data_IF_524148406905
#
_entry.id   IF_524148406905
#
_cell.length_a   1.000
_cell.length_b   1.000
_cell.length_c   1.000
_cell.angle_alpha   90.00
_cell.angle_beta   90.00
_cell.angle_gamma   90.00
#
_symmetry.space_group_name_H-M   'P 1'
#
loop_
_entity.id
_entity.type
_entity.pdbx_description
1 polymer ?
#
# COMPACT_ATOMS: atom_id res chain seq x y z
N UNK A 1 10.98 -30.55 14.92
CA UNK A 1 10.39 -29.96 16.23
C UNK A 1 11.44 -28.76 16.10
N UNK A 2 11.08 -27.60 16.24
CA UNK A 2 12.17 -25.95 16.33
C UNK A 2 12.48 -26.14 17.63
N UNK A 3 14.39 -25.84 17.61
CA UNK A 3 14.87 -25.92 18.88
C UNK A 3 13.76 -24.31 20.28
N UNK A 4 13.60 -25.01 21.05
CA UNK A 4 13.05 -24.24 22.72
C UNK A 4 13.89 -22.72 22.22
N UNK A 5 13.82 -21.57 22.78
CA UNK A 5 14.45 -20.50 23.37
C UNK A 5 15.77 -21.21 24.57
N UNK A 6 16.53 -20.73 24.11
CA UNK A 6 18.00 -20.94 25.87
C UNK A 6 17.26 -20.18 27.23
N UNK A 7 17.49 -21.04 27.55
CA UNK A 7 17.19 -20.86 29.39
C UNK A 7 17.98 -19.44 29.90
N UNK A 8 19.29 -19.34 29.28
CA UNK A 8 20.10 -18.07 29.57
C UNK A 8 19.48 -17.00 28.46
N UNK A 9 18.85 -16.95 27.20
CA UNK A 9 18.43 -15.92 26.80
C UNK A 9 17.09 -15.44 27.63
N UNK A 10 15.97 -16.19 28.12
CA UNK A 10 15.15 -15.51 28.92
C UNK A 10 14.98 -14.77 30.18
N UNK A 11 16.10 -15.28 30.62
CA UNK A 11 16.99 -13.98 31.80
C UNK A 11 17.44 -13.15 31.53
N UNK A 12 18.24 -12.85 30.21
CA UNK A 12 18.59 -11.57 29.37
C UNK A 12 17.41 -10.95 29.01
N UNK A 13 16.15 -11.27 28.94
CA UNK A 13 15.34 -10.86 28.50
C UNK A 13 14.48 -10.47 29.35
N UNK A 14 14.40 -10.79 30.60
CA UNK A 14 13.75 -10.59 31.44
C UNK A 14 14.80 -9.22 32.23
N UNK A 15 15.90 -9.33 32.37
CA UNK A 15 16.62 -8.28 32.94
C UNK A 15 16.43 -6.87 31.81
N UNK A 16 16.37 -7.01 30.21
CA UNK A 16 15.89 -6.09 29.42
C UNK A 16 14.76 -5.32 29.87
N UNK A 17 13.86 -6.06 30.24
CA UNK A 17 12.43 -5.91 30.98
C UNK A 17 12.55 -5.00 32.15
N UNK A 18 13.22 -4.93 33.01
CA UNK A 18 13.23 -4.65 34.47
C UNK A 18 13.76 -5.25 35.23
N UNK A 19 13.36 -6.59 35.06
CA UNK A 19 13.48 -7.42 36.47
C UNK A 19 14.76 -7.95 36.97
N UNK A 20 15.17 -7.39 37.96
CA UNK A 20 16.64 -6.66 38.42
C UNK A 20 16.38 -8.37 39.68
N UNK A 21 15.60 -8.59 39.51
CA UNK A 21 15.83 -10.19 40.39
C UNK A 21 16.48 -11.18 39.91
N UNK A 22 17.17 -11.89 40.74
CA UNK A 22 17.93 -13.65 39.82
C UNK A 22 16.96 -14.47 39.56
N UNK A 23 16.70 -15.28 38.84
CA UNK A 23 16.23 -15.92 38.37
C UNK A 23 16.72 -17.42 38.89
N UNK A 24 16.11 -18.35 39.19
CA UNK A 24 16.65 -19.88 39.32
C UNK A 24 16.61 -20.46 38.22
N UNK A 25 17.57 -21.53 37.66
CA UNK A 25 17.30 -22.57 36.66
C UNK A 25 16.71 -23.32 36.67
N UNK A 26 15.74 -23.67 37.47
CA UNK A 26 14.37 -24.01 37.37
C UNK A 26 13.50 -23.58 36.84
N UNK A 27 13.04 -22.12 37.63
CA UNK A 27 12.35 -21.20 37.14
C UNK A 27 12.28 -20.96 35.38
N UNK A 28 13.81 -20.65 34.98
CA UNK A 28 13.83 -20.41 33.50
C UNK A 28 13.69 -21.63 32.85
N UNK A 29 14.41 -23.15 33.16
CA UNK A 29 13.29 -24.17 32.33
C UNK A 29 11.65 -24.02 32.29
N UNK A 30 10.79 -23.63 33.50
CA UNK A 30 9.82 -23.54 33.46
C UNK A 30 9.39 -22.52 32.54
N UNK A 31 9.66 -21.23 32.35
CA UNK A 31 9.22 -20.18 31.81
C UNK A 31 9.53 -20.80 30.36
N UNK A 32 10.13 -21.51 29.87
CA UNK A 32 10.78 -21.48 28.69
C UNK A 32 9.41 -22.67 27.99
N UNK A 33 9.03 -23.64 29.08
CA UNK A 33 7.74 -24.62 28.43
C UNK A 33 6.66 -24.03 28.81
N UNK A 34 6.67 -22.50 29.61
CA UNK A 34 5.20 -21.57 29.30
C UNK A 34 4.80 -20.82 28.33
N UNK A 35 6.06 -20.49 27.75
CA UNK A 35 5.95 -19.63 26.43
C UNK A 35 5.74 -20.49 25.24
N UNK A 36 6.23 -21.87 25.27
CA UNK A 36 5.57 -22.41 24.10
C UNK A 36 4.23 -22.96 24.04
N UNK A 37 3.74 -23.39 25.18
CA UNK A 37 2.25 -23.61 25.43
C UNK A 37 1.50 -22.22 25.05
N UNK A 38 1.95 -21.08 25.65
CA UNK A 38 1.21 -19.70 25.39
C UNK A 38 1.55 -18.90 23.69
N UNK A 39 2.61 -19.31 23.31
CA UNK A 39 2.86 -19.42 21.66
C UNK A 39 1.93 -20.16 21.06
N UNK A 40 1.46 -21.58 21.18
CA UNK A 40 0.22 -22.34 20.21
C UNK A 40 -0.78 -21.63 20.64
N UNK A 41 -1.67 -21.28 21.50
CA UNK A 41 -2.64 -20.53 21.83
C UNK A 41 -2.40 -19.40 20.99
N UNK A 42 -1.49 -18.38 20.94
CA UNK A 42 -1.34 -17.11 20.22
C UNK A 42 -1.23 -17.57 18.67
N UNK A 43 -0.99 -18.37 18.10
CA UNK A 43 -0.68 -18.66 16.75
C UNK A 43 -2.09 -19.16 16.14
N UNK A 44 -2.82 -19.84 16.91
CA UNK A 44 -4.10 -20.69 16.75
C UNK A 44 -5.48 -19.45 16.71
N UNK A 45 -5.49 -18.76 17.50
CA UNK A 45 -6.01 -17.33 17.67
C UNK A 45 -5.63 -15.80 16.55
N UNK A 46 -4.36 -16.05 16.19
CA UNK A 46 -3.90 -15.18 14.94
C UNK A 46 -4.01 -15.79 13.83
N UNK A 47 -4.01 -17.36 14.00
CA UNK A 47 -4.77 -17.97 12.46
C UNK A 47 -6.05 -17.82 12.03
N UNK A 48 -7.00 -18.09 13.00
CA UNK A 48 -8.38 -18.22 13.26
C UNK A 48 -8.73 -16.67 12.80
N UNK A 49 -8.17 -15.51 13.36
CA UNK A 49 -8.25 -14.26 13.26
C UNK A 49 -8.06 -13.81 11.16
N UNK A 50 -6.71 -14.77 11.26
CA UNK A 50 -6.35 -14.57 9.64
C UNK A 50 -7.13 -15.01 8.80
N UNK A 51 -7.95 -16.10 9.20
CA UNK A 51 -9.12 -17.04 8.03
C UNK A 51 -9.87 -16.05 8.07
N UNK A 52 -10.33 -15.87 9.17
CA UNK A 52 -11.89 -15.29 9.06
C UNK A 52 -11.78 -13.85 8.38
N UNK A 53 -10.53 -13.19 8.08
CA UNK A 53 -10.53 -11.90 7.57
C UNK A 53 -10.26 -12.20 5.86
N UNK A 54 -9.27 -13.17 5.82
CA UNK A 54 -9.51 -13.74 4.35
C UNK A 54 -9.20 -15.14 4.73
N UNK A 55 -10.27 -16.02 4.77
CA UNK A 55 -10.09 -17.43 4.18
C UNK A 55 -8.83 -18.16 3.60
N UNK A 56 -8.78 -17.87 2.16
CA UNK A 56 -7.75 -18.44 1.73
C UNK A 56 -6.53 -18.25 1.58
N UNK A 57 -6.01 -16.90 2.98
CA UNK A 57 -4.70 -16.94 3.61
C UNK A 57 -4.32 -17.82 3.36
N UNK A 58 -2.97 -17.93 2.60
CA UNK A 58 -1.74 -19.38 3.30
C UNK A 58 -0.43 -18.82 3.98
N UNK A 59 -0.63 -17.86 4.85
CA UNK A 59 0.42 -17.15 5.39
C UNK A 59 0.04 -16.55 6.82
N UNK A 60 0.22 -16.56 7.76
CA UNK A 60 -0.36 -16.31 8.89
C UNK A 60 -0.23 -14.36 9.15
N UNK A 61 -1.13 -14.04 9.55
CA UNK A 61 -0.63 -12.59 9.41
C UNK A 61 -0.85 -11.78 10.90
N UNK A 62 -0.50 -10.48 10.62
CA UNK A 62 -1.16 -9.68 11.92
C UNK A 62 -2.48 -9.40 11.95
N UNK A 63 -3.50 -9.89 12.65
CA UNK A 63 -4.62 -9.55 12.59
C UNK A 63 -4.94 -8.22 13.09
N UNK A 64 -4.25 -7.72 14.20
CA UNK A 64 -4.61 -6.39 15.09
C UNK A 64 -4.17 -5.17 13.91
N UNK A 65 -2.91 -5.53 13.31
CA UNK A 65 -2.50 -4.04 12.60
C UNK A 65 -2.30 -4.51 11.34
N UNK A 66 -2.60 -3.53 10.35
CA UNK A 66 -2.05 -3.70 9.04
C UNK A 66 -0.56 -2.67 8.87
N UNK A 67 0.57 -3.29 9.04
CA UNK A 67 1.78 -2.99 9.03
C UNK A 67 2.83 -2.38 7.45
N UNK A 68 3.66 -1.79 7.86
CA UNK A 68 4.84 -1.70 6.71
C UNK A 68 5.29 -3.01 6.16
N UNK A 69 5.82 -3.18 4.65
CA UNK A 69 5.98 -4.10 4.28
C UNK A 69 7.56 -4.66 4.49
N UNK A 70 7.18 -5.68 5.53
CA UNK A 70 8.64 -6.03 6.18
C UNK A 70 9.83 -6.45 5.12
N UNK A 71 9.58 -7.08 4.41
CA UNK A 71 10.50 -7.33 3.06
C UNK A 71 11.45 -6.09 2.15
N UNK A 72 10.41 -4.95 1.98
CA UNK A 72 10.53 -3.77 1.58
C UNK A 72 11.57 -2.96 2.44
N UNK A 73 10.59 -2.87 3.72
CA UNK A 73 11.71 -2.20 5.10
C UNK A 73 13.02 -2.92 4.77
N UNK A 74 13.08 -4.17 5.26
CA UNK A 74 14.20 -4.41 5.53
C UNK A 74 15.42 -4.27 4.12
N UNK A 75 14.99 -4.28 2.83
CA UNK A 75 15.88 -4.15 1.74
C UNK A 75 16.24 -2.28 2.14
N UNK A 76 15.33 -1.23 2.15
CA UNK A 76 15.45 -0.07 2.09
C UNK A 76 17.04 0.19 3.54
N UNK A 77 16.43 -1.05 4.59
CA UNK A 77 17.21 -1.12 5.54
C UNK A 77 19.11 -1.52 5.18
N UNK A 78 19.04 -2.08 4.62
CA UNK A 78 20.12 -2.89 3.69
C UNK A 78 21.18 -2.04 3.00
N UNK A 79 20.58 -1.10 2.38
CA UNK A 79 20.87 -0.39 1.57
C UNK A 79 21.08 0.47 2.25
N UNK A 80 20.40 1.20 3.38
CA UNK A 80 21.52 2.89 4.28
C UNK A 80 22.45 1.90 5.49
N UNK A 81 22.39 0.82 5.74
CA UNK A 81 23.62 0.35 6.42
C UNK A 81 24.94 0.46 6.15
N UNK A 82 25.82 1.31 6.56
CA UNK A 82 27.39 1.27 6.13
C UNK A 82 28.25 0.57 6.95
N UNK A 83 28.07 0.09 8.35
CA UNK A 83 28.83 -0.86 9.05
C UNK A 83 28.83 -2.02 9.13
N UNK A 84 27.61 -2.46 9.18
CA UNK A 84 27.35 -3.66 9.37
C UNK A 84 26.75 -4.83 8.50
N UNK A 85 27.06 -5.87 8.19
CA UNK A 85 26.73 -6.53 6.74
C UNK A 85 25.47 -7.24 6.29
N UNK A 86 24.35 -6.88 7.25
CA UNK A 86 23.21 -7.52 7.68
C UNK A 86 22.23 -7.00 8.17
N UNK A 87 20.81 -6.81 8.22
CA UNK A 87 19.87 -6.58 8.75
C UNK A 87 19.19 -7.49 9.62
N UNK A 88 19.01 -7.99 10.80
CA UNK A 88 18.21 -9.15 11.75
C UNK A 88 16.76 -8.40 11.15
N UNK A 89 15.44 -9.75 11.58
CA UNK A 89 14.54 -9.56 11.64
C UNK A 89 13.68 -8.45 12.80
N UNK A 90 14.31 -8.78 13.74
CA UNK A 90 13.91 -7.77 14.93
C UNK A 90 14.40 -6.26 15.02
N UNK A 91 15.30 -6.02 13.95
CA UNK A 91 15.78 -4.54 13.67
C UNK A 91 14.34 -4.34 12.72
N UNK A 92 13.78 -4.94 11.67
CA UNK A 92 13.01 -4.50 10.39
C UNK A 92 11.40 -3.99 11.28
N UNK A 93 11.38 -5.17 12.29
CA UNK A 93 10.11 -4.65 12.93
C UNK A 93 10.45 -3.58 13.77
N UNK A 94 11.10 -3.91 14.81
CA UNK A 94 11.52 -2.18 15.41
C UNK A 94 11.51 -1.34 14.48
N UNK A 95 11.89 -1.26 13.61
CA UNK A 95 12.05 -0.16 12.27
C UNK A 95 10.70 0.25 11.83
N UNK A 96 9.68 -0.38 11.72
CA UNK A 96 8.82 -0.54 11.12
C UNK A 96 7.72 0.12 11.92
N UNK A 97 7.44 -0.18 13.10
CA UNK A 97 7.25 0.54 14.96
C UNK A 97 7.12 1.86 14.71
N UNK A 98 8.46 2.03 14.93
CA UNK A 98 9.10 3.49 14.46
C UNK A 98 8.17 4.56 13.61
N UNK A 99 8.48 3.65 12.30
CA UNK A 99 8.08 4.79 11.60
C UNK A 99 6.19 4.83 11.13
N UNK A 100 5.62 3.83 11.37
CA UNK A 100 4.43 3.79 11.54
C UNK A 100 3.93 4.59 12.69
N UNK A 101 4.77 4.80 14.41
CA UNK A 101 4.64 5.97 15.04
C UNK A 101 4.75 7.21 14.57
N UNK A 102 5.80 7.56 13.80
CA UNK A 102 6.31 8.83 12.97
C UNK A 102 4.97 8.90 11.85
N UNK A 103 4.57 8.28 11.48
CA UNK A 103 3.30 8.34 10.15
C UNK A 103 2.03 8.42 10.61
N UNK A 104 2.25 8.09 12.16
CA UNK A 104 0.67 8.39 13.11
C UNK A 104 0.88 10.12 13.17
N UNK A 105 2.09 10.43 13.80
CA UNK A 105 2.40 11.46 14.43
C UNK A 105 1.71 12.61 13.41
N UNK A 106 2.59 12.45 12.11
CA UNK A 106 2.90 12.98 10.99
C UNK A 106 1.01 13.23 10.52
N UNK A 107 0.24 12.00 9.90
CA UNK A 107 -1.16 12.39 9.55
C UNK A 107 -1.88 12.69 10.57
N UNK A 108 -2.17 12.49 11.69
CA UNK A 108 -2.77 13.22 12.65
C UNK A 108 -2.52 14.62 12.62
N UNK A 109 -1.46 15.05 13.05
CA UNK A 109 -1.07 16.80 12.72
C UNK A 109 -1.75 17.22 11.42
N UNK A 110 -1.73 16.29 10.14
CA UNK A 110 -2.02 17.05 8.80
C UNK A 110 -3.42 16.82 8.82
N UNK A 111 -3.95 15.88 9.34
CA UNK A 111 -5.73 16.21 9.48
C UNK A 111 -6.21 17.00 10.03
N UNK A 112 -5.37 17.19 11.59
CA UNK A 112 -6.09 18.64 12.49
C UNK A 112 -6.23 19.30 11.17
N UNK A 113 -4.90 19.83 10.99
CA UNK A 113 -4.85 21.09 9.58
C UNK A 113 -6.19 21.12 9.05
N UNK A 114 -6.22 19.99 8.49
CA UNK A 114 -7.33 19.71 7.11
C UNK A 114 -8.95 20.09 7.75
N UNK A 115 -9.22 19.35 8.98
CA UNK A 115 -10.31 19.94 9.79
C UNK A 115 -10.12 21.32 10.11
N UNK A 116 -9.56 21.73 10.41
CA UNK A 116 -9.22 23.62 10.99
C UNK A 116 -9.72 24.11 9.25
N UNK A 117 -8.98 23.95 8.28
CA UNK A 117 -9.64 24.20 6.72
C UNK A 117 -10.80 23.87 6.58
N UNK A 118 -11.49 23.33 6.92
CA UNK A 118 -12.82 22.23 7.19
C UNK A 118 -13.07 21.48 5.77
N UNK A 119 -11.67 20.98 5.25
CA UNK A 119 -11.64 20.10 4.21
C UNK A 119 -11.63 18.48 5.24
N UNK A 120 -12.13 17.69 3.81
CA UNK A 120 -12.01 16.00 4.68
C UNK A 120 -10.68 15.50 3.84
N UNK A 121 -10.04 16.27 2.97
CA UNK A 121 -8.91 16.19 2.39
C UNK A 121 -7.30 16.50 2.67
N UNK A 122 -6.69 15.37 3.07
CA UNK A 122 -5.61 16.23 3.74
C UNK A 122 -4.45 16.63 2.19
N UNK A 123 -4.31 18.28 1.99
CA UNK A 123 -3.72 18.50 0.73
C UNK A 123 -2.04 18.42 1.27
N UNK A 124 -1.57 18.45 0.15
CA UNK A 124 0.68 19.25 0.27
C UNK A 124 0.44 20.45 1.36
N UNK A 125 -0.26 21.57 1.16
CA UNK A 125 -0.39 22.67 1.99
C UNK A 125 -0.05 21.87 4.14
N UNK A 126 -1.13 21.09 3.77
CA UNK A 126 -1.91 20.76 5.48
C UNK A 126 -0.41 19.74 5.84
N UNK A 127 -0.07 19.29 4.63
CA UNK A 127 1.62 18.06 5.20
C UNK A 127 2.92 19.02 5.51
N UNK A 128 2.86 19.68 4.31
CA UNK A 128 4.17 20.72 4.61
C UNK A 128 3.77 21.18 6.09
N UNK A 129 2.52 21.88 6.70
CA UNK A 129 2.62 22.67 7.72
C UNK A 129 2.79 21.69 8.69
N UNK A 130 2.28 20.96 8.65
CA UNK A 130 2.28 19.50 9.98
C UNK A 130 4.24 18.86 9.99
N UNK A 131 5.16 19.10 8.61
CA UNK A 131 6.44 18.82 9.02
C UNK A 131 7.41 20.00 9.44
N UNK A 132 6.77 20.93 8.94
CA UNK A 132 7.43 22.47 9.63
C UNK A 132 7.11 22.10 11.17
N UNK A 133 5.79 21.80 11.52
CA UNK A 133 5.75 21.82 12.77
C UNK A 133 6.94 21.10 13.85
N UNK A 134 6.79 19.81 13.01
CA UNK A 134 8.18 18.54 13.36
C UNK A 134 9.39 18.97 13.15
N UNK A 135 9.83 20.02 12.80
CA UNK A 135 10.81 20.76 12.66
C UNK A 135 11.47 20.11 11.34
N UNK A 136 10.74 19.26 10.65
CA UNK A 136 11.59 18.46 9.54
C UNK A 136 11.28 18.93 7.88
N UNK A 137 12.05 19.32 7.06
CA UNK A 137 12.03 19.21 5.87
C UNK A 137 11.11 18.29 5.20
N UNK A 138 9.85 18.42 3.90
CA UNK A 138 9.20 17.62 2.94
C UNK A 138 10.86 17.10 2.09
N UNK A 139 10.82 16.22 1.83
CA UNK A 139 11.54 15.68 0.65
C UNK A 139 12.17 16.70 -0.74
N UNK A 140 13.02 16.94 -1.20
CA UNK A 140 12.98 17.92 -1.85
C UNK A 140 11.89 16.75 -3.48
N UNK A 141 11.56 17.94 -4.36
CA UNK A 141 11.48 17.45 -5.76
C UNK A 141 12.00 16.72 -6.55
N UNK A 142 13.64 17.14 -6.45
CA UNK A 142 14.21 16.14 -7.12
C UNK A 142 14.47 14.92 -6.25
N UNK A 143 14.44 14.84 -4.73
CA UNK A 143 14.32 12.94 -4.41
C UNK A 143 13.37 12.68 -4.60
N UNK A 144 12.02 12.93 -4.24
CA UNK A 144 10.55 12.92 -4.49
C UNK A 144 11.04 12.04 -6.45
N UNK A 145 11.72 12.88 -7.27
CA UNK A 145 10.78 12.40 -8.41
C UNK A 145 12.37 10.94 -8.63
N UNK A 146 13.85 10.87 -8.20
CA UNK A 146 14.61 10.24 -7.71
C UNK A 146 14.06 8.54 -7.09
N UNK A 147 13.24 8.57 -6.71
CA UNK A 147 12.21 7.41 -5.93
C UNK A 147 11.78 7.20 -7.10
N UNK A 148 11.38 8.11 -8.12
CA UNK A 148 9.88 7.50 -8.98
C UNK A 148 11.06 6.72 -10.05
N UNK A 149 10.64 5.21 -10.62
CA UNK A 149 11.08 4.81 -11.59
C UNK A 149 11.55 5.52 -12.84
N UNK A 150 12.85 5.84 -13.27
CA UNK A 150 13.00 6.70 -14.92
C UNK A 150 11.66 5.85 -15.95
N UNK A 151 11.36 6.99 -16.47
CA UNK A 151 10.61 7.02 -17.77
C UNK A 151 11.28 5.70 -18.97
N UNK A 152 10.31 4.78 -18.60
CA UNK A 152 10.26 3.52 -20.24
C UNK A 152 10.72 4.45 -21.06
N UNK A 153 11.06 4.31 -21.78
CA UNK A 153 11.67 4.72 -23.54
C UNK A 153 10.13 4.42 -23.98
N UNK A 154 9.99 5.09 -24.75
CA UNK A 154 8.90 5.78 -26.07
C UNK A 154 8.07 4.17 -26.61
N UNK A 155 9.17 2.91 -26.16
CA UNK A 155 8.68 1.85 -27.16
C UNK A 155 7.81 0.97 -25.39
N UNK A 156 7.59 1.11 -24.70
CA UNK A 156 7.52 0.51 -23.50
C UNK A 156 5.38 0.17 -23.43
N UNK A 157 5.39 1.32 -24.27
CA UNK A 157 3.69 1.35 -24.80
C UNK A 157 3.71 0.16 -25.80
N UNK A 158 4.46 0.06 -26.64
CA UNK A 158 4.40 -0.77 -27.66
C UNK A 158 4.80 -2.45 -27.17
N UNK A 159 5.49 -2.93 -26.40
CA UNK A 159 6.20 -3.55 -25.96
C UNK A 159 5.11 -3.79 -24.36
N UNK A 160 4.12 -3.41 -23.96
CA UNK A 160 3.09 -3.78 -23.53
C UNK A 160 2.06 -4.31 -24.13
N UNK A 161 2.09 -3.65 -25.16
CA UNK A 161 1.08 -4.50 -26.14
C UNK A 161 1.05 -5.96 -26.80
N UNK A 162 2.43 -5.73 -27.10
CA UNK A 162 2.66 -7.17 -27.93
C UNK A 162 3.38 -8.62 -27.05
N UNK A 163 4.10 -8.16 -25.99
CA UNK A 163 4.31 -9.22 -25.09
C UNK A 163 3.95 -9.15 -23.57
N UNK A 164 2.80 -9.97 -22.97
CA UNK A 164 2.25 -10.69 -22.26
C UNK A 164 3.00 -10.44 -20.79
N UNK A 165 3.34 -9.41 -20.39
CA UNK A 165 4.31 -9.13 -19.17
C UNK A 165 4.84 -7.81 -18.74
N UNK A 166 4.33 -7.29 -19.49
CA UNK A 166 4.29 -5.74 -18.99
C UNK A 166 3.24 -5.17 -17.97
N UNK A 167 3.87 -4.57 -16.89
CA UNK A 167 3.77 -4.32 -15.64
C UNK A 167 3.05 -2.37 -16.34
N UNK A 168 1.49 -2.72 -15.82
CA UNK A 168 1.31 -1.35 -15.73
C UNK A 168 1.38 -0.51 -14.86
N UNK A 169 2.98 0.21 -15.03
CA UNK A 169 3.17 1.40 -14.38
C UNK A 169 2.64 2.26 -14.25
N UNK A 170 2.15 3.19 -12.94
CA UNK A 170 1.39 4.37 -12.63
C UNK A 170 2.11 5.20 -14.22
N UNK A 171 3.18 5.58 -14.31
CA UNK A 171 3.84 6.08 -15.98
C UNK A 171 2.89 5.81 -16.89
N UNK A 172 3.17 4.49 -17.11
CA UNK A 172 2.42 4.32 -18.54
C UNK A 172 0.94 4.30 -18.63
N UNK A 173 0.15 4.58 -17.32
CA UNK A 173 -1.19 5.33 -17.34
C UNK A 173 -1.06 6.43 -17.74
N UNK A 174 -0.22 7.37 -16.92
CA UNK A 174 -0.54 8.80 -17.31
C UNK A 174 -0.11 9.08 -18.73
N UNK A 175 0.96 8.17 -19.73
CA UNK A 175 0.97 8.60 -20.48
C UNK A 175 0.06 7.79 -22.06
N UNK A 176 -0.89 7.16 -21.07
CA UNK A 176 -1.67 6.61 -21.97
C UNK A 176 -3.48 7.86 -21.54
N UNK A 177 -3.15 8.29 -20.65
CA UNK A 177 -4.36 9.17 -20.63
C UNK A 177 -4.25 10.96 -21.27
N UNK A 178 -2.61 11.16 -21.54
CA UNK A 178 -2.48 12.25 -22.47
C UNK A 178 -2.73 11.67 -23.74
N UNK A 179 -1.88 10.66 -24.42
CA UNK A 179 -2.61 10.48 -25.36
C UNK A 179 -3.94 9.89 -26.11
N UNK A 180 -4.74 9.90 -25.34
CA UNK A 180 -6.28 9.47 -25.00
C UNK A 180 -6.94 10.78 -25.28
N UNK A 181 -6.33 12.38 -24.79
CA UNK A 181 -7.14 13.19 -24.60
C UNK A 181 -7.30 14.10 -25.94
N UNK A 182 -7.47 13.15 -27.09
CA UNK A 182 -7.90 13.86 -28.72
C UNK A 182 -7.17 15.37 -28.50
N UNK A 183 -6.05 15.65 -28.10
CA UNK A 183 -5.23 16.67 -28.42
C UNK A 183 -5.50 17.60 -27.16
N UNK A 184 -6.56 17.51 -26.09
CA UNK A 184 -7.05 18.77 -25.34
C UNK A 184 -5.60 18.73 -24.18
N UNK A 185 -5.27 19.55 -23.49
CA UNK A 185 -4.30 19.48 -22.16
C UNK A 185 -5.34 18.90 -21.26
N UNK A 186 -4.74 17.91 -20.57
CA UNK A 186 -5.17 17.65 -19.18
C UNK A 186 -4.83 18.16 -18.23
N UNK A 187 -5.22 18.42 -16.88
CA UNK A 187 -4.71 18.85 -15.74
C UNK A 187 -3.92 17.79 -14.93
N UNK A 188 -2.99 17.90 -14.55
CA UNK A 188 -2.11 16.81 -13.62
C UNK A 188 -2.77 16.25 -12.51
N UNK A 189 -3.58 17.09 -11.86
CA UNK A 189 -4.28 16.61 -10.82
C UNK A 189 -4.96 15.65 -11.43
N UNK A 190 -5.81 15.95 -12.60
CA UNK A 190 -6.70 15.10 -13.36
C UNK A 190 -5.96 13.75 -14.13
N UNK A 191 -5.46 13.73 -14.10
CA UNK A 191 -3.79 12.21 -14.32
C UNK A 191 -3.92 11.73 -13.49
N UNK A 192 -3.96 12.21 -12.00
CA UNK A 192 -3.76 11.17 -10.80
C UNK A 192 -4.99 11.14 -10.28
N UNK A 193 -6.32 11.62 -10.17
CA UNK A 193 -7.50 11.18 -10.20
C UNK A 193 -7.90 10.20 -10.47
N UNK A 194 -7.64 9.95 -12.35
CA UNK A 194 -8.27 8.83 -13.37
C UNK A 194 -7.43 7.65 -12.39
N UNK A 195 -5.70 7.51 -12.14
CA UNK A 195 -5.17 6.94 -12.17
C UNK A 195 -5.75 5.88 -10.26
N UNK A 196 -6.15 6.73 -9.58
CA UNK A 196 -6.55 6.38 -8.46
C UNK A 196 -8.54 6.26 -8.75
N UNK A 197 -8.94 6.39 -9.48
CA UNK A 197 -10.31 5.88 -9.80
C UNK A 197 -10.00 4.19 -10.94
N UNK A 198 -8.90 4.04 -11.33
CA UNK A 198 -8.12 3.20 -11.88
C UNK A 198 -7.79 1.83 -10.93
N UNK A 199 -6.92 2.48 -9.74
CA UNK A 199 -7.01 1.14 -8.93
C UNK A 199 -8.13 0.97 -8.60
N UNK A 200 -8.64 1.77 -7.74
CA UNK A 200 -10.14 1.76 -6.76
C UNK A 200 -11.03 0.44 -7.53
N UNK A 201 -10.87 1.11 -9.03
CA UNK A 201 -11.78 -0.04 -9.51
C UNK A 201 -11.57 -1.42 -9.85
N UNK A 202 -10.37 -1.66 -10.25
CA UNK A 202 -9.65 -2.40 -9.87
C UNK A 202 -9.67 -3.32 -8.56
N UNK A 203 -9.67 -2.65 -7.36
CA UNK A 203 -9.67 -3.21 -6.13
C UNK A 203 -11.03 -3.97 -6.16
N UNK A 204 -12.09 -3.16 -6.14
CA UNK A 204 -13.44 -3.61 -6.17
C UNK A 204 -13.29 -4.71 -6.99
N UNK A 205 -13.09 -4.65 -8.33
CA UNK A 205 -13.59 -6.07 -8.96
C UNK A 205 -12.71 -7.10 -8.38
N UNK A 206 -11.28 -7.21 -8.42
CA UNK A 206 -10.09 -7.83 -7.58
C UNK A 206 -11.44 -8.45 -6.02
N UNK A 207 -11.70 -7.81 -5.54
CA UNK A 207 -12.44 -7.76 -4.11
C UNK A 207 -13.27 -8.47 -4.73
N UNK A 208 -14.32 -8.05 -5.84
CA UNK A 208 -16.04 -8.84 -6.25
C UNK A 208 -15.52 -10.31 -6.77
N UNK A 209 -14.12 -10.48 -7.69
CA UNK A 209 -13.85 -11.37 -8.51
C UNK A 209 -14.03 -12.80 -7.06
N UNK A 210 -12.82 -11.96 -5.52
CA UNK A 210 -12.68 -12.95 -4.83
C UNK A 210 -13.80 -13.53 -3.79
N UNK A 211 -15.02 -12.39 -3.89
CA UNK A 211 -16.04 -12.58 -3.40
C UNK A 211 -16.86 -13.95 -4.11
N UNK A 212 -16.88 -13.80 -5.26
CA UNK A 212 -17.96 -14.57 -6.25
C UNK A 212 -17.11 -15.82 -6.90
N UNK A 213 -15.95 -16.12 -5.94
CA UNK A 213 -15.04 -17.63 -6.02
C UNK A 213 -15.65 -18.31 -4.99
N UNK A 214 -16.12 -17.94 -3.66
CA UNK A 214 -16.71 -18.59 -2.47
C UNK A 214 -18.09 -18.93 -2.95
N UNK A 215 -18.75 -19.07 -3.96
CA UNK A 215 -20.15 -19.66 -3.92
C UNK A 215 -21.07 -19.32 -4.99
N UNK A 216 -20.76 -18.22 -5.83
CA UNK A 216 -21.60 -17.51 -7.05
C UNK A 216 -21.67 -18.48 -7.91
N UNK A 217 -22.81 -17.69 -8.77
CA UNK A 217 -22.75 -18.33 -9.89
C UNK A 217 -21.84 -18.21 -11.00
N UNK A 218 -21.37 -19.38 -11.92
CA UNK A 218 -20.25 -19.14 -13.22
C UNK A 218 -20.37 -17.89 -14.05
N UNK A 219 -21.85 -17.72 -14.24
CA UNK A 219 -21.69 -16.63 -15.38
C UNK A 219 -21.41 -15.17 -14.49
N UNK A 220 -21.50 -14.66 -13.15
CA UNK A 220 -21.19 -13.32 -12.16
C UNK A 220 -19.58 -13.64 -12.29
N UNK A 221 -19.06 -14.43 -11.87
CA UNK A 221 -17.94 -14.95 -12.50
C UNK A 221 -17.37 -14.29 -13.84
N UNK A 222 -17.58 -15.08 -14.97
CA UNK A 222 -17.19 -14.79 -15.85
C UNK A 222 -17.62 -12.93 -16.39
N UNK A 223 -18.50 -12.64 -15.69
CA UNK A 223 -18.83 -11.29 -16.38
C UNK A 223 -17.63 -10.17 -15.02
N UNK A 224 -17.26 -10.35 -14.10
CA UNK A 224 -16.55 -9.89 -13.04
C UNK A 224 -14.60 -9.99 -14.08
N UNK A 225 -14.41 -11.24 -14.23
CA UNK A 225 -13.53 -11.54 -15.25
C UNK A 225 -13.60 -10.72 -16.31
N UNK A 226 -14.68 -10.70 -16.85
CA UNK A 226 -14.86 -9.95 -18.18
C UNK A 226 -14.31 -8.03 -17.29
N UNK A 227 -15.34 -8.16 -16.32
CA UNK A 227 -14.70 -6.25 -16.13
C UNK A 227 -13.41 -6.48 -15.87
N UNK A 228 -12.58 -7.04 -15.32
CA UNK A 228 -11.27 -6.88 -14.89
C UNK A 228 -10.37 -6.99 -16.00
N UNK A 229 -10.93 -7.82 -16.87
CA UNK A 229 -10.19 -8.27 -18.35
C UNK A 229 -10.72 -6.92 -19.51
N UNK A 230 -11.61 -6.31 -19.05
CA UNK A 230 -11.98 -4.69 -19.44
C UNK A 230 -11.27 -3.65 -19.46
N UNK A 231 -10.97 -3.35 -17.39
CA UNK A 231 -10.06 -2.66 -17.06
C UNK A 231 -8.24 -3.17 -17.68
N UNK A 232 -8.72 -4.10 -17.16
CA UNK A 232 -6.60 -4.41 -18.29
C UNK A 232 -6.82 -4.26 -19.50
N UNK A 233 -7.83 -4.27 -20.58
CA UNK A 233 -7.92 -3.71 -21.73
C UNK A 233 -7.55 -2.54 -21.54
N UNK A 234 -6.66 -1.96 -22.41
CA UNK A 234 -6.36 -0.38 -23.14
C UNK A 234 -7.69 0.55 -22.90
N UNK A 235 -8.84 0.01 -23.61
CA UNK A 235 -10.26 0.58 -23.71
C UNK A 235 -10.94 1.44 -22.49
N UNK A 236 -10.28 0.84 -21.38
CA UNK A 236 -11.13 1.60 -20.26
C UNK A 236 -10.84 3.09 -20.45
N UNK A 237 -9.41 2.80 -19.92
CA UNK A 237 -8.52 4.10 -20.05
C UNK A 237 -8.94 5.46 -21.41
N UNK A 238 -9.00 4.88 -22.47
CA UNK A 238 -9.31 5.34 -23.50
C UNK A 238 -10.71 5.95 -23.57
N UNK A 239 -11.85 5.68 -22.94
CA UNK A 239 -13.95 5.74 -22.92
C UNK A 239 -13.27 6.75 -21.67
N UNK A 240 -12.55 6.56 -20.21
CA UNK A 240 -12.85 7.53 -19.41
C UNK A 240 -12.08 8.96 -19.98
N UNK A 241 -11.30 8.80 -20.91
CA UNK A 241 -10.71 10.12 -21.36
C UNK A 241 -11.57 10.67 -22.44
N UNK A 242 -11.66 9.91 -23.15
CA UNK A 242 -12.73 10.06 -24.32
C UNK A 242 -13.98 10.84 -23.94
N UNK A 243 -14.66 10.32 -22.78
CA UNK A 243 -16.21 11.06 -22.01
C UNK A 243 -15.66 12.15 -20.77
N UNK A 244 -14.05 12.25 -20.60
CA UNK A 244 -13.98 13.17 -19.62
C UNK A 244 -13.50 14.57 -20.76
N UNK A 245 -13.17 14.27 -21.84
CA UNK A 245 -13.59 15.09 -23.02
C UNK A 245 -14.34 15.78 -23.64
N UNK A 246 -15.39 15.12 -23.97
CA UNK A 246 -16.60 15.31 -23.91
C UNK A 246 -17.19 16.16 -22.88
N UNK A 247 -17.14 16.06 -21.64
CA UNK A 247 -17.44 16.53 -20.55
C UNK A 247 -17.30 17.76 -20.38
N UNK A 248 -15.90 18.07 -20.89
CA UNK A 248 -14.91 19.28 -20.61
C UNK A 248 -15.75 20.19 -22.12
N UNK A 249 -15.85 19.35 -23.28
CA UNK A 249 -16.77 20.37 -24.29
C UNK A 249 -17.56 20.85 -24.00
N UNK A 250 -18.43 19.87 -22.79
CA UNK A 250 -20.01 20.57 -22.90
C UNK A 250 -19.95 21.59 -21.67
N UNK A 251 -18.72 21.46 -20.61
CA UNK A 251 -18.39 22.68 -19.89
C UNK A 251 -18.12 24.09 -20.54
N UNK A 252 -17.87 23.85 -21.93
CA UNK A 252 -16.40 24.87 -22.61
C UNK A 252 -15.74 24.69 -21.99
N UNK A 253 -15.06 23.98 -21.37
CA UNK A 253 -13.45 23.90 -21.25
C UNK A 253 -12.26 23.46 -22.48
N UNK A 254 -11.39 24.57 -22.15
CA UNK A 254 -10.34 23.89 -23.04
C UNK A 254 -9.46 22.64 -22.08
N UNK A 255 -9.52 22.75 -21.69
CA UNK A 255 -8.55 21.59 -19.83
C UNK A 255 -9.29 21.02 -19.86
N UNK A 256 -8.90 19.53 -19.54
CA UNK A 256 -9.86 18.41 -18.95
C UNK A 256 -9.47 18.26 -17.56
N UNK A 257 -10.40 18.89 -16.36
CA UNK A 257 -10.34 19.32 -15.17
C UNK A 257 -10.53 17.41 -14.78
N UNK A 258 -10.45 17.29 -12.79
CA UNK A 258 -11.09 16.68 -12.30
C UNK A 258 -12.55 16.66 -12.28
N UNK A 259 -13.22 17.18 -12.44
CA UNK A 259 -14.74 17.62 -12.27
C UNK A 259 -15.56 16.78 -13.48
N UNK A 260 -14.55 16.44 -14.46
CA UNK A 260 -14.98 16.04 -16.01
C UNK A 260 -14.70 14.46 -15.84
N UNK A 261 -13.79 14.23 -14.75
CA UNK A 261 -13.49 12.47 -14.91
C UNK A 261 -14.86 11.73 -13.67
N UNK A 262 -14.62 12.48 -12.19
CA UNK A 262 -14.68 11.88 -11.31
C UNK A 262 -16.45 11.41 -11.55
N UNK A 263 -17.42 11.95 -12.37
CA UNK A 263 -18.37 11.70 -12.61
C UNK A 263 -19.24 10.74 -13.72
N UNK A 264 -17.91 10.24 -14.36
CA UNK A 264 -17.81 9.30 -14.97
C UNK A 264 -18.25 7.69 -15.06
N UNK A 265 -19.27 7.00 -15.30
CA UNK A 265 -19.10 5.63 -14.81
C UNK A 265 -18.26 4.63 -15.89
N UNK A 266 -17.62 4.30 -14.83
CA UNK A 266 -16.25 3.52 -15.52
C UNK A 266 -16.96 2.31 -16.11
N UNK A 267 -18.03 1.94 -16.09
CA UNK A 267 -18.54 0.22 -16.88
C UNK A 267 -19.66 0.67 -17.90
N UNK A 268 -19.66 2.11 -18.29
CA UNK A 268 -20.38 2.52 -19.72
C UNK A 268 -19.35 2.57 -21.06
#
# INVERSE_FOLDING_TARGET
MAKPWATSHVATVASGLGIEHRISGEVKTQLVELLEERLKDICREMEDQTLAADPERKTLGDPVRTRLGFNRTRGMMIDNVGRVDSVGAAAVVAANEQLEAYLRTLLGSAANLAAADRMNTIKPRHLKKALDAMGHTAPSEEAIEALTPAEPTRDAIGDALEGGTGVLTPQVLRQMARSFANGKKVDDETIEELILLFYDHVGEVQHEMKSGLLGGNPADFIQKLDRLQSLFMLGWMRNMMKKACENADVAGSRIVLVDHVVNIDPWV
#
